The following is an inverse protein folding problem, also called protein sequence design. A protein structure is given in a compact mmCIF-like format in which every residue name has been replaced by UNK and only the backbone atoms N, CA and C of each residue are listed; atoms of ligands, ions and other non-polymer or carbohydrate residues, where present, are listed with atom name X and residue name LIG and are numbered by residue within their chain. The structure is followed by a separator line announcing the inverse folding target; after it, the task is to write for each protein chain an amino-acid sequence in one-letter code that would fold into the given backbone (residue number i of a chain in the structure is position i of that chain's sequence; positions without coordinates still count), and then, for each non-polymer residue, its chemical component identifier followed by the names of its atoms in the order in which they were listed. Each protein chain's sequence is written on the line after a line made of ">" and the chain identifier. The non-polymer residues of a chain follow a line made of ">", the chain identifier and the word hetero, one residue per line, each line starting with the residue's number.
data_IF_041846747694
#
_entry.id   IF_041846747694
#
_cell.length_a   1.000
_cell.length_b   1.000
_cell.length_c   1.000
_cell.angle_alpha   90.00
_cell.angle_beta   90.00
_cell.angle_gamma   90.00
#
_symmetry.space_group_name_H-M   'P 1'
#
loop_
_entity.id
_entity.type
_entity.pdbx_description
1 polymer ?
#
# COMPACT_ATOMS: atom_id res chain seq x y z
N UNK A 1 12.85 -22.24 -35.28
CA UNK A 1 11.71 -22.11 -35.02
C UNK A 1 11.54 -22.23 -33.64
N UNK A 2 11.41 -20.72 -33.42
CA UNK A 2 11.53 -20.33 -31.67
C UNK A 2 9.92 -20.94 -31.13
N UNK A 3 9.72 -21.96 -30.69
CA UNK A 3 8.45 -22.82 -30.00
C UNK A 3 7.85 -21.89 -28.94
N UNK A 4 8.95 -21.62 -28.10
CA UNK A 4 8.49 -20.97 -27.12
C UNK A 4 8.16 -19.57 -27.07
N UNK A 5 8.63 -18.38 -28.06
CA UNK A 5 8.39 -17.59 -28.47
C UNK A 5 6.90 -17.84 -28.98
N UNK A 6 6.19 -18.63 -29.63
CA UNK A 6 5.24 -18.97 -30.32
C UNK A 6 4.02 -18.80 -29.12
N UNK A 7 4.51 -19.66 -28.37
CA UNK A 7 3.76 -20.16 -26.66
C UNK A 7 3.57 -18.69 -25.85
N UNK A 8 4.46 -17.92 -25.59
CA UNK A 8 4.37 -16.57 -25.01
C UNK A 8 3.24 -15.70 -25.75
N UNK A 9 3.05 -15.62 -27.20
CA UNK A 9 2.65 -14.77 -28.07
C UNK A 9 1.41 -15.40 -28.01
N UNK A 10 1.23 -16.74 -28.21
CA UNK A 10 -0.41 -16.98 -28.14
C UNK A 10 -0.77 -17.49 -26.76
N UNK A 11 0.18 -17.15 -25.52
CA UNK A 11 -0.63 -17.13 -24.11
C UNK A 11 -1.24 -15.29 -23.83
N UNK A 12 -0.61 -14.46 -24.50
CA UNK A 12 -0.42 -13.04 -24.35
C UNK A 12 -1.62 -13.00 -25.27
N UNK A 13 -2.50 -13.30 -26.15
CA UNK A 13 -3.97 -13.46 -26.65
C UNK A 13 -4.79 -13.90 -25.74
N UNK A 14 -4.80 -14.87 -25.13
CA UNK A 14 -5.12 -15.55 -24.64
C UNK A 14 -5.82 -17.20 -25.68
N UNK A 15 -5.01 -17.67 -26.55
CA UNK A 15 -5.27 -18.54 -27.56
C UNK A 15 -4.76 -19.91 -27.39
N UNK A 16 -5.89 -20.37 -26.40
CA UNK A 16 -5.46 -22.24 -25.72
C UNK A 16 -4.88 -22.82 -26.66
N UNK A 17 -5.79 -22.73 -27.71
CA UNK A 17 -5.40 -24.04 -29.08
C UNK A 17 -4.00 -23.73 -29.95
N UNK A 18 -3.64 -22.45 -29.52
CA UNK A 18 -2.09 -22.59 -29.91
C UNK A 18 -1.34 -22.60 -28.97
N UNK A 19 -1.66 -21.97 -27.81
CA UNK A 19 -0.47 -22.99 -26.58
C UNK A 19 -0.30 -24.61 -26.99
N UNK A 20 -1.19 -25.14 -26.99
CA UNK A 20 -1.35 -26.32 -27.16
C UNK A 20 -0.42 -26.82 -28.28
N UNK A 21 -0.57 -26.07 -29.56
CA UNK A 21 -0.04 -26.41 -30.49
C UNK A 21 1.54 -26.18 -30.62
N UNK A 22 1.79 -25.51 -29.69
CA UNK A 22 3.17 -24.74 -29.22
C UNK A 22 3.87 -25.94 -28.44
N UNK A 23 3.25 -26.21 -27.65
CA UNK A 23 3.53 -27.53 -26.51
C UNK A 23 3.81 -28.42 -27.70
N UNK A 24 3.08 -28.82 -28.40
CA UNK A 24 3.38 -30.22 -29.52
C UNK A 24 4.73 -30.12 -30.20
N UNK A 25 4.86 -29.36 -30.56
CA UNK A 25 5.75 -28.73 -31.74
C UNK A 25 7.61 -28.41 -30.48
N UNK A 26 7.27 -28.60 -29.03
CA UNK A 26 8.67 -29.08 -28.09
C UNK A 26 8.73 -27.72 -27.49
N UNK A 27 7.56 -26.56 -27.75
CA UNK A 27 7.53 -25.34 -26.39
C UNK A 27 7.89 -25.92 -25.10
N UNK A 28 8.31 -25.27 -24.28
CA UNK A 28 8.90 -25.49 -22.94
C UNK A 28 8.82 -24.77 -21.82
N UNK A 29 8.47 -23.14 -22.24
CA UNK A 29 8.74 -22.80 -21.30
C UNK A 29 7.59 -22.62 -20.73
N UNK A 30 7.00 -23.21 -19.71
CA UNK A 30 5.43 -22.65 -18.88
C UNK A 30 5.55 -21.71 -17.92
N UNK A 31 6.69 -21.56 -17.47
CA UNK A 31 6.77 -20.52 -16.53
C UNK A 31 6.70 -19.53 -17.20
N UNK A 32 7.16 -18.59 -18.48
CA UNK A 32 7.09 -17.78 -19.22
C UNK A 32 5.58 -17.91 -19.81
N UNK A 33 4.75 -18.73 -20.26
CA UNK A 33 3.46 -18.97 -20.71
C UNK A 33 2.47 -18.26 -18.79
N UNK A 34 2.74 -18.84 -18.06
CA UNK A 34 1.97 -18.17 -16.79
C UNK A 34 2.04 -16.73 -16.41
N UNK A 35 3.47 -16.45 -16.35
CA UNK A 35 3.66 -15.11 -16.89
C UNK A 35 2.52 -13.96 -17.32
N UNK A 36 2.51 -14.74 -18.80
CA UNK A 36 2.20 -14.15 -19.43
C UNK A 36 0.55 -14.17 -19.50
N UNK A 37 -0.17 -15.42 -19.18
CA UNK A 37 -1.10 -16.13 -19.04
C UNK A 37 -2.23 -15.07 -17.61
N UNK A 38 -0.88 -14.69 -16.57
CA UNK A 38 -1.41 -13.69 -15.23
C UNK A 38 -1.60 -12.40 -15.61
N UNK A 39 -0.53 -11.66 -16.55
CA UNK A 39 -0.84 -10.50 -17.31
C UNK A 39 -1.64 -10.38 -17.83
N UNK A 40 -2.09 -10.69 -19.02
CA UNK A 40 -3.66 -11.04 -19.70
C UNK A 40 -4.57 -11.49 -18.81
N UNK A 41 -4.72 -11.70 -17.87
CA UNK A 41 -5.74 -12.20 -16.81
C UNK A 41 -6.68 -13.72 -17.10
N UNK A 42 -5.66 -14.56 -18.03
CA UNK A 42 -6.48 -15.76 -18.81
C UNK A 42 -6.00 -16.53 -17.17
N UNK A 43 -7.19 -17.04 -17.11
CA UNK A 43 -7.22 -18.16 -15.37
C UNK A 43 -6.68 -19.57 -15.97
N UNK A 44 -7.57 -19.86 -17.18
CA UNK A 44 -7.66 -21.08 -17.67
C UNK A 44 -5.92 -21.43 -18.40
N UNK A 45 -5.55 -20.95 -18.83
CA UNK A 45 -4.12 -20.63 -19.52
C UNK A 45 -3.35 -21.03 -17.89
N UNK A 46 -3.28 -20.07 -17.32
CA UNK A 46 -2.49 -20.19 -15.86
C UNK A 46 -2.78 -21.69 -14.87
N UNK A 47 -3.64 -22.39 -15.05
CA UNK A 47 -3.92 -23.78 -14.83
C UNK A 47 -3.41 -24.56 -15.65
N UNK A 48 -3.52 -24.41 -16.79
CA UNK A 48 -3.04 -25.04 -18.43
C UNK A 48 -1.09 -25.01 -17.67
N UNK A 49 -0.83 -23.75 -17.98
CA UNK A 49 0.75 -23.72 -17.80
C UNK A 49 0.90 -24.53 -16.20
N UNK A 50 0.73 -24.87 -14.93
CA UNK A 50 0.90 -25.48 -14.02
C UNK A 50 0.88 -26.86 -14.20
N UNK A 51 -0.13 -27.21 -15.13
CA UNK A 51 -0.19 -28.48 -15.16
C UNK A 51 0.63 -29.30 -16.18
N UNK A 52 1.20 -28.29 -16.97
CA UNK A 52 2.57 -28.84 -17.58
C UNK A 52 3.79 -28.64 -16.97
N UNK A 53 3.84 -28.21 -15.59
CA UNK A 53 5.21 -27.93 -14.88
C UNK A 53 5.28 -26.47 -14.41
N UNK A 54 4.66 -25.36 -14.60
CA UNK A 54 5.03 -24.05 -14.25
C UNK A 54 5.11 -23.66 -12.93
N UNK A 55 6.24 -23.71 -12.13
CA UNK A 55 6.08 -23.40 -10.94
C UNK A 55 6.44 -22.03 -10.34
N UNK A 56 6.48 -21.02 -11.39
CA UNK A 56 6.78 -19.12 -10.61
C UNK A 56 5.62 -18.97 -10.32
N UNK A 57 5.02 -19.17 -8.97
CA UNK A 57 3.97 -18.91 -8.73
C UNK A 57 3.99 -16.83 -8.10
N UNK A 58 4.96 -17.01 -7.42
CA UNK A 58 5.33 -15.39 -6.96
C UNK A 58 5.69 -14.77 -8.33
N UNK A 59 6.09 -15.03 -9.53
CA UNK A 59 6.24 -14.30 -10.57
C UNK A 59 4.64 -13.79 -11.10
N UNK A 60 3.74 -14.97 -11.34
CA UNK A 60 2.51 -14.75 -11.81
C UNK A 60 1.69 -14.10 -10.56
N UNK A 61 2.05 -14.15 -9.47
CA UNK A 61 1.49 -13.36 -8.11
C UNK A 61 2.09 -11.86 -8.92
N UNK A 62 3.13 -11.56 -9.46
CA UNK A 62 2.99 -9.92 -9.60
C UNK A 62 2.79 -9.51 -10.75
N UNK A 63 2.56 -10.32 -11.96
CA UNK A 63 1.61 -9.94 -12.72
C UNK A 63 0.26 -9.55 -13.16
N UNK A 64 -0.30 -10.93 -12.29
CA UNK A 64 -2.15 -10.90 -12.00
C UNK A 64 -2.16 -9.47 -11.20
N UNK A 65 -1.08 -9.10 -10.28
CA UNK A 65 -1.38 -7.59 -9.43
C UNK A 65 -1.05 -6.59 -10.00
N UNK A 66 0.04 -6.30 -11.02
CA UNK A 66 0.04 -5.50 -12.37
C UNK A 66 -1.22 -5.10 -13.29
N UNK A 67 -1.65 -6.18 -13.53
CA UNK A 67 -2.43 -6.00 -14.68
C UNK A 67 -3.83 -6.27 -13.70
N UNK A 68 -4.52 -5.91 -12.62
CA UNK A 68 -5.32 -6.13 -11.87
C UNK A 68 -6.23 -6.92 -11.56
N UNK A 69 -6.08 -8.13 -11.90
CA UNK A 69 -6.66 -9.26 -11.75
C UNK A 69 -6.86 -9.94 -10.14
N UNK A 70 -7.46 -9.62 -9.52
CA UNK A 70 -7.54 -10.34 -8.15
C UNK A 70 -7.44 -11.75 -8.14
N UNK A 71 -8.39 -12.19 -8.86
CA UNK A 71 -9.09 -13.71 -8.96
C UNK A 71 -7.52 -14.55 -9.15
N UNK A 72 -6.94 -14.27 -10.23
CA UNK A 72 -5.24 -15.08 -10.46
C UNK A 72 -4.58 -14.81 -9.18
N UNK A 73 -4.18 -13.27 -8.58
CA UNK A 73 -3.40 -13.24 -6.99
C UNK A 73 -3.89 -13.85 -6.28
N UNK A 74 -5.66 -14.35 -5.77
CA UNK A 74 -5.69 -15.42 -5.12
C UNK A 74 -5.49 -16.88 -5.01
N UNK A 75 -5.33 -16.87 -6.23
CA UNK A 75 -5.07 -18.57 -7.02
C UNK A 75 -3.68 -18.42 -6.79
N UNK A 76 -2.57 -17.59 -7.43
CA UNK A 76 -0.95 -17.79 -7.30
C UNK A 76 -0.71 -18.05 -5.61
N UNK A 77 -1.92 -17.39 -4.40
CA UNK A 77 -1.24 -17.43 -2.93
C UNK A 77 -2.28 -19.06 -2.90
N UNK A 78 -3.11 -19.57 -3.53
CA UNK A 78 -3.34 -20.69 -2.84
C UNK A 78 -2.38 -21.86 -3.43
N UNK A 79 -1.65 -21.34 -4.56
CA UNK A 79 -0.34 -21.70 -5.02
C UNK A 79 0.90 -22.44 -4.51
N UNK A 80 0.97 -21.43 -3.53
CA UNK A 80 1.86 -21.18 -2.97
C UNK A 80 3.33 -19.87 -2.78
N UNK A 81 2.69 -19.07 -3.47
CA UNK A 81 2.80 -17.57 -3.88
C UNK A 81 3.43 -16.87 -2.39
N UNK A 82 4.10 -16.22 -2.16
CA UNK A 82 4.60 -15.53 -0.19
C UNK A 82 5.11 -14.55 -0.59
N UNK A 83 5.41 -13.77 -1.60
CA UNK A 83 6.00 -12.43 -1.71
C UNK A 83 5.18 -11.44 -2.08
N UNK A 84 4.21 -10.79 -0.79
CA UNK A 84 3.60 -10.17 -0.92
C UNK A 84 4.00 -8.32 -1.42
N UNK A 85 5.11 -7.86 -1.00
CA UNK A 85 5.71 -7.31 -0.70
C UNK A 85 5.83 -6.34 -1.98
N UNK A 86 6.51 -7.97 -3.21
CA UNK A 86 6.01 -7.02 -4.26
C UNK A 86 5.32 -6.90 -5.15
N UNK A 87 3.94 -7.97 -4.62
CA UNK A 87 2.77 -7.93 -4.92
C UNK A 87 2.07 -6.31 -4.92
N UNK A 88 2.29 -6.07 -3.50
CA UNK A 88 1.78 -4.68 -3.04
C UNK A 88 2.89 -3.48 -4.05
N UNK A 89 4.07 -4.06 -4.41
CA UNK A 89 4.55 -2.68 -5.62
C UNK A 89 4.21 -3.00 -7.08
N UNK A 90 3.73 -3.88 -7.40
CA UNK A 90 3.38 -4.40 -8.62
C UNK A 90 1.57 -3.46 -8.86
N UNK A 91 0.92 -3.89 -8.01
CA UNK A 91 -0.40 -3.03 -7.76
C UNK A 91 -0.41 -1.68 -7.59
N UNK A 92 0.23 -1.30 -7.04
CA UNK A 92 1.05 -0.55 -7.24
C UNK A 92 0.96 0.80 -8.55
N UNK A 93 2.08 0.06 -9.08
CA UNK A 93 2.57 0.74 -10.55
C UNK A 93 1.07 0.19 -11.18
N UNK A 94 0.46 -0.55 -11.34
CA UNK A 94 -0.61 -1.08 -12.06
C UNK A 94 -1.76 0.36 -11.42
N UNK A 95 -2.03 1.04 -10.70
CA UNK A 95 -2.90 1.74 -9.98
C UNK A 95 -3.84 1.06 -9.39
N UNK A 96 -3.71 -0.22 -8.67
CA UNK A 96 -4.88 -1.07 -8.49
C UNK A 96 -5.25 -0.85 -6.54
N UNK A 97 -5.57 0.42 -6.16
CA UNK A 97 -6.04 0.24 -5.17
C UNK A 97 -6.58 -1.10 -4.12
N UNK A 98 -7.00 -1.75 -4.43
CA UNK A 98 -7.89 -3.37 -3.85
C UNK A 98 -7.01 -4.25 -3.64
N UNK A 99 -5.81 -4.64 -4.53
CA UNK A 99 -4.86 -5.19 -4.79
C UNK A 99 -4.20 -4.95 -3.68
N UNK A 100 -3.69 -3.24 -3.39
CA UNK A 100 -2.93 -3.16 -2.71
C UNK A 100 -3.25 -3.18 -1.29
N UNK A 101 -4.44 -3.16 -0.83
CA UNK A 101 -5.32 -3.70 0.48
C UNK A 101 -5.51 -4.88 0.73
N UNK A 102 -5.64 -5.73 -0.65
CA UNK A 102 -5.30 -7.35 -0.24
C UNK A 102 -4.15 -7.66 -0.08
N UNK A 103 -2.88 -6.92 -1.17
CA UNK A 103 -1.15 -7.34 -0.14
C UNK A 103 -1.22 -7.22 1.39
N UNK A 104 -1.55 -6.03 1.90
CA UNK A 104 -1.22 -5.94 2.94
C UNK A 104 -1.95 -6.22 3.85
N UNK A 105 -3.43 -7.00 3.52
CA UNK A 105 -3.98 -8.14 4.26
C UNK A 105 -3.03 -9.05 4.40
N UNK A 106 -2.38 -10.12 3.50
CA UNK A 106 -1.92 -10.88 3.40
C UNK A 106 0.05 -10.88 4.04
N UNK A 107 -0.15 -9.11 4.74
CA UNK A 107 1.07 -8.91 5.47
C UNK A 107 2.25 -8.26 4.39
N UNK A 108 2.04 -7.66 3.69
CA UNK A 108 2.91 -6.78 2.80
C UNK A 108 2.55 -5.77 3.81
N UNK A 109 4.08 -5.06 4.03
CA UNK A 109 4.78 -3.91 4.39
C UNK A 109 5.67 -2.92 3.82
N UNK A 110 6.23 -3.28 2.79
CA UNK A 110 7.38 -2.00 2.21
C UNK A 110 5.98 -1.03 1.88
N UNK A 111 5.77 -0.41 2.78
CA UNK A 111 4.88 1.14 2.34
C UNK A 111 5.81 2.33 2.07
N UNK A 112 7.18 1.94 2.28
CA UNK A 112 7.70 3.06 1.43
C UNK A 112 8.07 3.07 0.04
N UNK A 113 8.22 1.65 -0.34
CA UNK A 113 8.15 1.36 -1.99
C UNK A 113 7.05 1.77 -2.52
N UNK A 114 6.45 1.70 -1.57
CA UNK A 114 4.52 1.71 -2.43
C UNK A 114 4.29 3.30 -2.30
N UNK A 115 4.86 4.24 -1.65
CA UNK A 115 4.81 5.66 -1.69
C UNK A 115 5.59 6.00 -2.67
N UNK A 116 6.51 5.80 -2.92
CA UNK A 116 7.35 6.35 -4.24
C UNK A 116 6.79 5.65 -5.59
N UNK A 117 6.61 4.80 -5.38
CA UNK A 117 6.10 4.25 -6.81
C UNK A 117 4.94 5.22 -6.89
N UNK A 118 3.92 4.82 -6.08
CA UNK A 118 2.32 5.58 -6.42
C UNK A 118 2.87 7.19 -6.63
N UNK A 119 3.99 7.67 -6.07
CA UNK A 119 4.17 8.95 -6.34
C UNK A 119 4.56 9.40 -7.41
N UNK A 120 5.03 8.16 -8.51
CA UNK A 120 6.18 8.63 -9.78
C UNK A 120 5.08 8.03 -10.41
N UNK A 121 4.00 7.37 -10.13
CA UNK A 121 2.82 6.96 -11.33
C UNK A 121 1.77 7.88 -11.28
N UNK A 122 1.75 8.22 -10.07
CA UNK A 122 0.55 9.74 -10.70
C UNK A 122 -0.68 9.60 -9.74
N UNK A 123 -0.56 8.18 -9.21
CA UNK A 123 -1.89 7.51 -8.39
C UNK A 123 -1.61 8.27 -6.85
N UNK A 124 -2.69 9.16 -6.92
CA UNK A 124 -2.72 10.28 -5.84
C UNK A 124 -3.63 9.48 -4.38
N UNK A 125 -4.71 8.48 -4.48
CA UNK A 125 -5.17 7.99 -3.80
C UNK A 125 -4.71 6.85 -3.29
N UNK A 126 -3.33 5.91 -3.76
CA UNK A 126 -2.73 4.85 -3.20
C UNK A 126 -1.81 5.45 -2.80
N UNK A 127 -1.31 6.92 -3.23
CA UNK A 127 -0.25 7.96 -2.32
C UNK A 127 -0.84 7.95 -0.96
N UNK A 128 -1.59 8.31 -0.53
CA UNK A 128 -2.59 9.20 0.13
C UNK A 128 -2.59 7.97 1.32
N UNK A 129 -2.88 6.71 0.78
CA UNK A 129 -3.25 5.25 1.58
C UNK A 129 -1.67 4.92 1.82
N UNK A 130 -1.04 5.23 0.91
CA UNK A 130 0.74 4.76 1.67
C UNK A 130 1.67 5.35 2.56
N UNK A 131 0.95 6.72 2.63
CA UNK A 131 1.23 7.42 3.53
C UNK A 131 0.60 7.50 4.68
N UNK A 132 -0.42 7.33 4.74
CA UNK A 132 -1.28 6.84 5.99
C UNK A 132 -0.34 5.16 6.46
N UNK A 133 -0.71 4.00 5.71
CA UNK A 133 -0.01 3.02 6.30
C UNK A 133 1.64 3.00 7.22
N UNK A 134 2.09 4.01 6.08
CA UNK A 134 3.72 3.98 6.50
C UNK A 134 3.70 5.01 7.95
N UNK A 135 3.00 5.82 8.22
CA UNK A 135 2.72 6.73 9.76
C UNK A 135 2.47 5.83 10.49
N UNK A 136 1.39 4.53 10.16
CA UNK A 136 0.49 3.84 11.48
C UNK A 136 2.23 2.70 11.57
N UNK A 137 2.92 2.28 10.18
CA UNK A 137 3.88 1.24 10.84
C UNK A 137 4.65 2.13 11.80
N UNK A 138 5.56 3.01 11.33
CA UNK A 138 6.52 4.28 11.86
C UNK A 138 5.66 4.13 13.55
N UNK A 139 3.96 4.60 13.68
CA UNK A 139 3.93 4.66 14.81
C UNK A 139 3.25 3.45 15.88
N UNK A 140 3.28 2.47 15.01
CA UNK A 140 3.33 0.99 16.24
C UNK A 140 3.52 0.62 16.93
N UNK A 141 5.03 1.14 17.39
CA UNK A 141 5.99 1.44 18.54
C UNK A 141 5.95 2.52 19.40
N UNK A 142 5.49 3.23 19.28
CA UNK A 142 4.55 4.66 19.96
C UNK A 142 3.68 4.46 21.04
N UNK A 143 3.67 5.10 21.94
CA UNK A 143 2.13 5.02 22.84
C UNK A 143 0.99 5.35 22.33
N UNK A 144 0.11 4.79 22.42
CA UNK A 144 -1.31 4.91 21.64
C UNK A 144 -1.34 6.34 21.12
N UNK A 145 -1.11 7.28 22.49
CA UNK A 145 -1.32 8.40 22.12
C UNK A 145 -0.99 9.25 21.16
N UNK A 146 0.47 8.87 21.04
CA UNK A 146 1.50 9.63 20.17
C UNK A 146 0.98 9.15 18.54
N UNK A 147 0.78 7.85 18.56
CA UNK A 147 0.52 7.44 17.19
C UNK A 147 -0.29 7.96 16.58
N UNK A 148 -1.44 8.10 17.48
CA UNK A 148 -2.96 8.90 16.88
C UNK A 148 -2.73 10.43 16.26
N UNK A 149 -1.35 11.32 16.83
CA UNK A 149 -0.95 12.53 16.31
C UNK A 149 -0.42 12.66 15.25
N UNK A 150 0.56 11.18 15.35
CA UNK A 150 1.32 11.45 13.67
C UNK A 150 0.36 11.09 12.88
N UNK A 151 -0.45 10.53 12.94
CA UNK A 151 -1.21 10.25 11.96
C UNK A 151 -2.49 10.99 11.79
N UNK A 152 -2.80 12.27 12.07
CA UNK A 152 -3.39 13.45 11.71
C UNK A 152 -2.66 14.32 11.17
N UNK A 153 -1.52 14.67 11.62
CA UNK A 153 -0.72 15.36 10.74
C UNK A 153 -0.57 14.87 8.82
N UNK A 154 -0.63 13.56 8.81
CA UNK A 154 0.15 13.16 7.62
C UNK A 154 -0.85 12.49 6.26
N UNK A 155 -2.19 12.75 7.37
CA UNK A 155 -3.86 12.33 6.72
C UNK A 155 -4.05 13.88 5.99
N UNK A 156 -3.52 15.04 5.73
CA UNK A 156 -4.64 16.64 5.68
C UNK A 156 -5.72 16.50 6.35
N UNK A 157 -5.42 16.44 7.52
CA UNK A 157 -7.24 16.36 8.53
C UNK A 157 -8.50 15.49 7.85
N UNK A 158 -7.88 14.82 7.32
CA UNK A 158 -9.20 13.40 6.53
C UNK A 158 -9.53 11.96 7.70
N UNK A 159 -9.18 12.69 8.79
CA UNK A 159 -9.28 11.30 9.37
C UNK A 159 -10.56 11.34 10.41
N UNK A 160 -11.42 10.14 10.14
CA UNK A 160 -12.79 9.50 10.63
C UNK A 160 -11.98 8.53 11.89
N UNK A 161 -12.49 9.12 13.31
CA UNK A 161 -11.60 8.28 14.33
C UNK A 161 -13.04 6.65 14.51
N UNK A 162 -12.79 5.72 14.17
CA UNK A 162 -13.31 4.47 14.19
C UNK A 162 -13.49 4.19 15.62
N UNK A 163 -12.08 4.11 16.16
CA UNK A 163 -11.91 3.50 17.44
C UNK A 163 -10.67 4.18 18.76
N UNK A 164 -11.54 5.70 18.79
CA UNK A 164 -10.15 6.13 20.15
C UNK A 164 -11.57 5.66 21.56
N UNK A 165 -10.67 5.99 22.81
CA UNK A 165 -11.09 6.21 23.76
C UNK A 165 -11.90 7.31 23.60
N UNK A 166 -12.82 7.30 24.83
CA UNK A 166 -12.86 8.79 25.09
C UNK A 166 -12.11 10.07 24.97
N UNK A 167 -11.24 9.73 26.12
CA UNK A 167 -9.99 10.71 26.16
C UNK A 167 -9.12 10.97 25.30
N UNK A 168 -9.30 10.00 23.89
CA UNK A 168 -8.59 10.34 22.97
C UNK A 168 -9.28 11.16 22.08
N UNK A 169 -10.49 10.44 21.88
CA UNK A 169 -11.68 11.31 21.52
C UNK A 169 -11.64 12.93 21.50
N UNK A 170 -11.19 13.36 23.19
CA UNK A 170 -11.56 14.53 23.82
C UNK A 170 -10.56 15.32 23.21
N UNK A 171 -9.39 14.78 23.05
CA UNK A 171 -7.90 15.57 22.88
C UNK A 171 -7.88 15.86 21.28
N UNK A 172 -8.40 14.68 20.34
CA UNK A 172 -8.62 14.94 19.00
C UNK A 172 -9.06 16.33 18.04
N UNK A 173 -10.33 16.15 19.12
CA UNK A 173 -11.64 17.08 19.51
C UNK A 173 -10.53 18.46 19.55
N UNK A 174 -9.95 18.71 20.43
CA UNK A 174 -9.07 20.16 20.48
C UNK A 174 -8.14 20.11 19.32
N UNK A 175 -7.40 19.32 18.93
CA UNK A 175 -6.34 19.57 17.97
C UNK A 175 -7.00 20.10 17.02
N UNK A 176 -7.79 19.10 16.57
CA UNK A 176 -8.89 19.98 15.25
C UNK A 176 -9.15 21.09 15.61
N UNK A 177 -9.15 21.95 16.56
CA UNK A 177 -9.27 23.17 16.61
C UNK A 177 -8.26 24.20 16.52
N UNK A 178 -7.23 23.38 16.58
CA UNK A 178 -6.09 24.17 16.37
C UNK A 178 -6.07 24.65 14.85
N UNK A 179 -5.05 25.91 14.21
CA UNK A 179 -4.45 25.70 13.01
C UNK A 179 -3.81 25.05 12.54
N UNK A 180 -3.71 24.42 11.69
CA UNK A 180 -3.09 22.99 10.90
C UNK A 180 -1.41 23.55 11.60
N UNK A 181 -0.70 24.36 11.01
CA UNK A 181 1.09 24.40 11.12
C UNK A 181 0.80 24.34 13.37
N UNK A 182 -0.02 24.76 13.88
CA UNK A 182 0.31 24.29 14.97
C UNK A 182 0.07 23.06 15.32
N UNK A 183 -1.00 21.96 14.70
CA UNK A 183 -1.10 20.59 15.10
C UNK A 183 0.29 19.94 15.02
N UNK A 184 0.92 20.59 13.32
CA UNK A 184 2.08 20.06 13.09
C UNK A 184 3.11 20.00 13.92
N UNK A 185 3.10 21.13 15.05
CA UNK A 185 3.97 21.67 15.91
C UNK A 185 3.95 21.20 17.27
N UNK A 186 2.31 20.54 17.42
CA UNK A 186 2.52 19.68 18.59
C UNK A 186 2.39 18.07 18.41
N UNK A 187 2.77 17.83 17.47
CA UNK A 187 2.66 16.36 16.70
C UNK A 187 4.43 15.86 16.56
N UNK A 188 5.58 17.41 16.33
CA UNK A 188 6.24 17.33 16.17
C UNK A 188 7.41 17.29 17.52
N UNK A 189 6.66 17.87 18.22
CA UNK A 189 7.38 18.08 19.56
C UNK A 189 7.11 16.79 20.22
N UNK A 190 5.90 16.01 20.48
CA UNK A 190 5.28 15.23 20.77
C UNK A 190 6.41 13.87 20.54
N UNK A 191 6.67 13.83 19.08
CA UNK A 191 8.44 12.77 18.43
C UNK A 191 9.43 12.94 18.71
N UNK A 192 9.41 13.77 19.53
CA UNK A 192 11.00 14.04 19.81
C UNK A 192 11.64 14.67 18.44
N UNK A 193 11.04 14.99 17.66
CA UNK A 193 11.72 15.51 16.37
C UNK A 193 12.33 16.60 16.36
N UNK A 194 13.65 16.79 16.16
CA UNK A 194 13.91 18.35 16.61
C UNK A 194 14.32 19.47 15.37
N UNK A 195 13.23 19.11 14.39
CA UNK A 195 13.28 20.45 13.39
C UNK A 195 12.20 21.01 13.75
N UNK A 196 13.05 22.55 14.08
CA UNK A 196 12.11 23.63 14.02
C UNK A 196 10.71 23.42 12.18
N UNK A 197 9.35 23.48 13.08
CA UNK A 197 8.61 23.48 12.09
C UNK A 197 8.50 25.19 11.49
N UNK A 198 8.98 25.25 10.36
CA UNK A 198 8.37 26.39 9.57
C UNK A 198 7.13 27.12 10.04
N UNK A 199 7.04 28.10 10.88
CA UNK A 199 6.34 28.35 11.40
C UNK A 199 5.72 29.76 10.72
N UNK A 200 4.91 29.65 9.52
CA UNK A 200 4.62 30.90 8.67
C UNK A 200 4.44 32.08 9.69
N UNK A 201 5.11 33.00 9.33
CA UNK A 201 4.75 34.43 9.47
C UNK A 201 3.64 34.74 9.92
N UNK A 202 2.67 34.56 8.96
CA UNK A 202 1.40 34.58 9.44
C UNK A 202 0.61 34.57 10.64
N UNK A 203 1.13 32.65 11.23
CA UNK A 203 1.01 32.56 12.39
C UNK A 203 1.34 33.20 13.14
N UNK A 204 2.35 33.91 13.64
CA UNK A 204 2.92 34.95 14.47
C UNK A 204 2.06 36.41 14.17
N UNK A 205 1.56 36.99 13.38
CA UNK A 205 1.12 38.33 12.79
C UNK A 205 -0.23 38.11 13.79
N UNK A 206 -0.84 36.88 13.66
CA UNK A 206 -2.68 36.55 13.89
C UNK A 206 -2.69 36.43 15.72
N UNK A 207 -1.67 36.38 16.71
CA UNK A 207 -1.36 37.13 17.85
C UNK A 207 -2.18 35.86 18.80
N UNK A 208 -2.10 34.55 18.51
CA UNK A 208 -2.60 33.61 19.11
C UNK A 208 -2.32 33.69 20.51
N UNK A 209 -3.47 33.99 21.69
CA UNK A 209 -3.03 33.79 22.82
C UNK A 209 -3.51 32.28 23.38
N UNK A 210 -2.75 31.55 23.79
CA UNK A 210 -2.99 30.17 24.00
C UNK A 210 -3.71 30.26 25.55
N UNK A 211 -5.00 30.34 25.65
CA UNK A 211 -5.65 30.19 26.27
C UNK A 211 -5.97 28.34 26.51
N UNK A 212 -5.46 27.56 27.44
CA UNK A 212 -5.97 26.70 28.21
C UNK A 212 -6.56 27.01 29.27
N UNK A 213 -7.76 26.02 29.05
CA UNK A 213 -8.99 26.15 30.57
C UNK A 213 -8.29 25.95 31.91
N UNK A 214 -7.95 26.94 32.72
CA UNK A 214 -7.49 26.61 33.71
C UNK A 214 -8.31 25.08 34.70
N UNK A 215 -7.57 23.81 34.82
CA UNK A 215 -8.24 23.07 35.80
C UNK A 215 -7.73 21.94 34.45
N UNK A 216 -7.06 21.79 33.69
CA UNK A 216 -6.31 20.37 32.87
C UNK A 216 -5.16 20.25 32.60
N UNK A 217 -3.97 21.10 33.77
CA UNK A 217 -2.10 20.01 33.61
C UNK A 217 -2.48 19.28 34.43
N UNK A 218 -2.04 17.65 33.33
CA UNK A 218 -2.00 16.70 33.70
C UNK A 218 -0.57 16.33 34.53
N UNK A 219 -1.21 15.88 36.02
CA UNK A 219 -0.06 15.88 37.19
C UNK A 219 1.41 15.23 36.37
N UNK A 220 2.29 15.83 36.81
CA UNK A 220 3.39 15.53 36.13
C UNK A 220 3.68 13.90 37.08
N UNK A 221 4.36 12.52 36.63
CA UNK A 221 4.68 11.44 36.89
C UNK A 221 6.22 11.66 37.63
N UNK A 222 5.34 11.26 39.09
CA UNK A 222 6.26 10.65 39.82
C UNK A 222 7.72 9.30 39.60
#
# INVERSE_FOLDING_TARGET
>A
MDFDWMLSEATHGGHRDLCELAKSWGATDFNEMLYQAAYGGHRDLCELAKSWGATNFNEMLYQAAYGGHRDLCELAKSWGATDFNEMLHEATHGGHRDLCELAKSWGATDFNRMLHEATYGGHHDIENLAKYWHACAINSSLPAWISLFGLLVVTDGYFVLKCASPAHVRWVKILSQLPLELQAVVCFRCHGLVHEPVVTQKAIDEGGQWLFPAGDTPASPQ
#
